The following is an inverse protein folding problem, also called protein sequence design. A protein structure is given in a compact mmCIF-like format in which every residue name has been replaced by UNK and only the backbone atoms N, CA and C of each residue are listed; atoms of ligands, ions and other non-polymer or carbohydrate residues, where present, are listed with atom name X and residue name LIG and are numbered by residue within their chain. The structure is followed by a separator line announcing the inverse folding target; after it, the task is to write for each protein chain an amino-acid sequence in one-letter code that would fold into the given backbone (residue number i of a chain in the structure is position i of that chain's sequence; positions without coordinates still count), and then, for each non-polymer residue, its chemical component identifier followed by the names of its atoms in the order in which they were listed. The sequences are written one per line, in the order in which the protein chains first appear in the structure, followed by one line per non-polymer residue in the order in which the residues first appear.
data_IF_120206294868
#
_entry.id   IF_120206294868
#
_cell.length_a   1.000
_cell.length_b   1.000
_cell.length_c   1.000
_cell.angle_alpha   90.00
_cell.angle_beta   90.00
_cell.angle_gamma   90.00
#
_symmetry.space_group_name_H-M   'P 1'
#
loop_
_entity.id
_entity.type
_entity.pdbx_description
1 polymer ?
#
# COMPACT_ATOMS: atom_id res chain seq x y z
N UNK A 1 20.84 -7.23 6.95
CA UNK A 1 20.45 -6.69 5.39
C UNK A 1 18.63 -6.53 5.53
N UNK A 2 18.65 -5.27 4.57
CA UNK A 2 16.98 -5.28 4.71
C UNK A 2 16.49 -5.24 3.09
N UNK A 3 15.01 -4.99 2.91
CA UNK A 3 14.49 -4.71 2.13
C UNK A 3 13.55 -3.31 1.94
N UNK A 4 13.30 -2.95 0.42
CA UNK A 4 12.13 -2.26 0.86
C UNK A 4 11.47 -2.51 -0.32
N UNK A 5 10.47 -2.08 -0.20
CA UNK A 5 9.37 -3.21 -1.03
C UNK A 5 7.99 -2.56 -1.58
N UNK A 6 7.25 -2.81 -2.50
CA UNK A 6 5.79 -2.32 -2.70
C UNK A 6 5.07 -3.12 -1.70
N UNK A 7 4.41 -2.66 -0.69
CA UNK A 7 3.30 -3.63 0.29
C UNK A 7 2.41 -2.48 0.33
N UNK A 8 0.88 -3.01 -0.15
CA UNK A 8 -0.30 -2.04 0.03
C UNK A 8 -1.11 -3.47 0.22
N UNK A 9 -2.76 -3.02 0.41
CA UNK A 9 -3.95 -4.20 0.92
C UNK A 9 -3.83 -4.73 -0.96
N UNK A 10 -4.28 -3.81 -1.60
CA UNK A 10 -4.68 -4.43 -2.95
C UNK A 10 -3.84 -5.07 -4.06
N UNK A 11 -2.31 -5.12 -3.65
CA UNK A 11 -1.51 -5.57 -4.62
C UNK A 11 -1.49 -7.80 -3.71
N UNK A 12 -1.17 -7.54 -2.14
CA UNK A 12 -1.24 -8.23 -1.13
C UNK A 12 -3.03 -9.47 -1.33
N UNK A 13 -3.93 -9.03 -1.49
CA UNK A 13 -4.71 -9.31 -1.33
C UNK A 13 -5.66 -9.79 -2.45
N UNK A 14 -5.40 -8.77 -3.75
CA UNK A 14 -6.12 -8.98 -5.19
C UNK A 14 -5.27 -10.09 -5.94
N UNK A 15 -3.82 -9.93 -5.96
CA UNK A 15 -2.93 -10.84 -6.65
C UNK A 15 -2.13 -11.47 -5.86
N UNK A 16 -2.06 -11.27 -4.65
CA UNK A 16 -1.12 -12.13 -4.10
C UNK A 16 0.32 -11.93 -4.22
N UNK A 17 0.70 -10.30 -4.44
CA UNK A 17 2.07 -9.85 -4.48
C UNK A 17 2.44 -9.43 -3.21
N UNK A 18 3.58 -9.92 -2.73
CA UNK A 18 3.93 -9.79 -1.31
C UNK A 18 4.54 -10.82 -0.17
N UNK A 19 3.16 -11.52 -0.14
CA UNK A 19 3.09 -12.70 0.97
C UNK A 19 4.49 -13.45 0.86
N UNK A 20 4.76 -13.81 -0.13
CA UNK A 20 6.36 -14.56 -0.05
C UNK A 20 7.27 -13.92 0.06
N UNK A 21 7.71 -12.50 -0.25
CA UNK A 21 9.07 -11.63 0.00
C UNK A 21 8.59 -11.52 1.51
N UNK A 22 7.78 -11.10 1.78
CA UNK A 22 7.69 -10.82 3.44
C UNK A 22 8.24 -12.20 4.03
N UNK A 23 7.84 -13.43 3.48
CA UNK A 23 7.61 -14.49 4.78
C UNK A 23 9.73 -14.81 4.05
N UNK A 24 9.89 -14.60 3.04
CA UNK A 24 11.32 -14.97 2.81
C UNK A 24 12.15 -13.93 3.61
N UNK A 25 11.88 -12.72 3.41
CA UNK A 25 12.81 -11.82 4.16
C UNK A 25 12.40 -12.39 5.76
N UNK A 26 11.52 -12.37 6.61
CA UNK A 26 11.55 -12.72 7.60
C UNK A 26 12.22 -13.99 8.08
N UNK A 27 12.34 -15.24 7.56
CA UNK A 27 12.81 -16.19 7.62
C UNK A 27 14.46 -15.66 7.76
N UNK A 28 14.93 -14.93 6.85
CA UNK A 28 16.68 -14.45 6.42
C UNK A 28 16.75 -13.53 8.02
N UNK A 29 16.03 -13.59 8.92
CA UNK A 29 16.04 -12.12 10.00
C UNK A 29 16.55 -10.60 8.74
N UNK A 30 15.81 -10.27 8.45
CA UNK A 30 16.02 -9.08 7.16
C UNK A 30 15.62 -8.33 7.48
N UNK A 31 15.74 -7.29 7.90
CA UNK A 31 15.00 -5.74 8.38
C UNK A 31 13.92 -5.61 6.53
N UNK A 32 12.46 -5.16 6.89
CA UNK A 32 10.98 -5.04 5.85
C UNK A 32 10.67 -3.42 5.75
N UNK A 33 11.26 -3.16 5.12
CA UNK A 33 10.85 -1.44 5.06
C UNK A 33 9.24 -1.55 3.31
N UNK A 34 7.93 -1.60 4.02
CA UNK A 34 6.96 -1.26 2.98
C UNK A 34 7.17 0.09 2.27
N UNK A 35 6.96 0.37 1.29
CA UNK A 35 6.96 1.42 0.31
C UNK A 35 5.56 1.04 -0.14
N UNK A 36 4.46 2.48 -0.57
CA UNK A 36 3.36 2.32 -1.02
C UNK A 36 2.43 2.02 -0.30
N UNK A 37 2.29 2.04 0.87
CA UNK A 37 1.27 1.38 2.30
C UNK A 37 -0.31 2.33 1.73
N UNK A 38 -0.44 3.38 1.26
CA UNK A 38 -1.25 4.33 1.04
C UNK A 38 -2.03 3.72 -0.82
N UNK A 39 -1.45 3.28 -1.34
CA UNK A 39 -1.70 3.16 -2.80
C UNK A 39 -2.92 2.40 -3.19
N UNK A 40 -3.97 2.60 -3.72
CA UNK A 40 -4.80 2.51 -4.01
C UNK A 40 -5.24 1.51 -5.68
N UNK A 41 -4.17 1.92 -6.66
CA UNK A 41 -3.56 1.30 -7.68
C UNK A 41 -3.35 2.55 -8.60
N UNK A 42 -3.41 1.76 -10.08
CA UNK A 42 -2.64 2.40 -11.37
C UNK A 42 -3.86 3.37 -11.61
N UNK A 43 -3.18 4.50 -11.92
CA UNK A 43 -4.15 5.75 -12.99
C UNK A 43 -4.57 5.29 -14.20
N UNK A 44 -5.90 5.59 -14.53
CA UNK A 44 -6.33 4.97 -15.67
C UNK A 44 -5.40 5.82 -16.87
N UNK A 45 -5.51 5.01 -18.31
CA UNK A 45 -4.67 5.37 -19.20
C UNK A 45 -5.34 6.99 -19.78
N UNK A 46 -4.59 7.76 -19.80
CA UNK A 46 -5.46 9.60 -20.40
C UNK A 46 -5.83 9.69 -19.07
N UNK A 47 -6.09 9.76 -17.78
CA UNK A 47 -6.48 10.66 -16.72
C UNK A 47 -5.39 11.31 -15.77
N UNK A 48 -5.65 12.59 -15.69
CA UNK A 48 -4.90 13.09 -15.08
C UNK A 48 -4.30 12.34 -13.61
N UNK A 49 -2.73 12.84 -13.58
CA UNK A 49 -2.64 12.13 -11.89
C UNK A 49 -3.37 13.27 -10.90
N UNK A 50 -4.04 12.49 -9.62
CA UNK A 50 -4.33 13.74 -8.63
C UNK A 50 -3.37 14.39 -7.97
N UNK A 51 -2.27 13.91 -8.05
CA UNK A 51 -1.14 14.00 -7.14
C UNK A 51 0.79 14.23 -7.57
N UNK A 52 0.84 15.68 -7.57
CA UNK A 52 1.90 15.31 -8.48
C UNK A 52 2.68 14.32 -8.20
N UNK A 53 3.13 14.21 -7.07
CA UNK A 53 4.25 13.29 -6.27
C UNK A 53 3.83 11.64 -6.48
N UNK A 54 2.50 11.80 -6.63
CA UNK A 54 2.26 10.36 -6.80
C UNK A 54 2.30 9.35 -8.20
N UNK A 55 2.98 9.00 -9.13
CA UNK A 55 2.36 8.05 -10.46
C UNK A 55 1.45 7.40 -10.26
N UNK A 56 1.11 7.05 -9.13
CA UNK A 56 0.12 5.72 -8.87
C UNK A 56 -1.49 6.82 -8.15
N UNK A 57 -2.52 6.10 -8.25
CA UNK A 57 -3.88 6.41 -7.38
C UNK A 57 -3.34 6.54 -6.05
N UNK A 58 -3.39 7.51 -5.06
CA UNK A 58 -3.59 7.20 -3.45
C UNK A 58 -4.58 7.12 -2.83
N UNK A 59 -4.90 6.34 -1.64
CA UNK A 59 -5.95 6.35 -1.39
C UNK A 59 -6.24 8.16 -0.45
N UNK A 60 -6.93 8.88 -0.81
CA UNK A 60 -7.00 10.20 0.01
C UNK A 60 -7.93 10.50 0.47
N UNK A 61 -9.22 9.03 0.83
CA UNK A 61 -10.27 9.07 1.71
C UNK A 61 -10.12 8.64 2.85
N UNK A 62 -9.71 9.83 4.02
CA UNK A 62 -9.37 9.36 5.53
C UNK A 62 -9.71 8.11 5.73
N UNK A 63 -10.78 7.47 5.95
CA UNK A 63 -11.19 6.40 6.48
C UNK A 63 -10.41 5.02 5.47
N UNK A 64 -10.19 5.30 4.59
CA UNK A 64 -9.95 3.90 4.10
C UNK A 64 -8.12 3.81 4.03
N UNK A 65 -7.77 5.10 4.32
CA UNK A 65 -6.33 5.57 4.57
C UNK A 65 -6.05 4.88 5.62
N UNK A 66 -6.56 5.17 6.38
CA UNK A 66 -6.63 4.30 7.51
C UNK A 66 -6.49 3.36 7.91
N UNK A 67 -7.38 2.60 7.36
CA UNK A 67 -7.93 1.22 7.10
C UNK A 67 -6.32 0.38 6.07
N UNK A 68 -6.07 1.17 5.07
CA UNK A 68 -4.69 0.56 4.18
C UNK A 68 -3.57 0.48 4.79
N UNK A 69 -3.14 1.79 5.52
CA UNK A 69 -2.03 2.25 6.60
C UNK A 69 -1.62 1.27 7.37
N UNK A 70 -2.85 0.96 8.38
CA UNK A 70 -2.93 -0.19 9.22
C UNK A 70 -2.54 -1.92 8.86
N UNK A 71 -3.44 -1.73 7.27
CA UNK A 71 -3.42 -2.97 6.98
C UNK A 71 -1.51 -3.61 7.10
N UNK A 72 -1.05 -2.76 6.03
CA UNK A 72 0.68 -2.73 5.86
C UNK A 72 1.49 -2.40 6.96
N UNK A 73 0.70 -2.06 8.03
CA UNK A 73 1.68 -1.76 9.16
C UNK A 73 1.68 -3.17 10.00
N UNK A 74 0.77 -3.61 9.77
CA UNK A 74 0.21 -5.43 10.83
C UNK A 74 0.74 -6.73 10.09
N UNK A 75 1.75 -6.28 9.13
CA UNK A 75 2.78 -6.90 8.20
C UNK A 75 3.48 -7.25 9.10
N UNK A 76 4.79 -8.00 9.12
CA UNK A 76 5.55 -7.77 9.89
C UNK A 76 6.86 -7.59 9.23
N UNK A 77 6.70 -6.19 9.25
CA UNK A 77 7.55 -5.17 8.81
C UNK A 77 8.56 -4.41 9.84
N UNK A 78 9.34 -3.79 9.42
CA UNK A 78 10.10 -2.92 10.66
C UNK A 78 9.67 -1.02 10.39
N UNK A 79 8.84 -1.10 9.44
CA UNK A 79 8.42 1.11 8.70
C UNK A 79 7.96 0.47 7.21
N UNK A 80 7.15 1.62 7.62
CA UNK A 80 6.26 1.76 6.13
C UNK A 80 6.68 3.33 5.70
N UNK A 81 7.08 3.61 4.88
CA UNK A 81 7.45 4.66 3.67
C UNK A 81 5.57 5.75 3.48
N UNK A 82 5.89 6.45 3.87
CA UNK A 82 4.30 7.28 3.64
C UNK A 82 4.22 8.00 1.79
N UNK A 83 3.21 8.51 1.77
CA UNK A 83 3.12 9.37 0.37
C UNK A 83 4.28 10.55 0.10
N UNK A 84 4.45 11.13 -1.21
CA UNK A 84 6.04 11.78 -0.84
C UNK A 84 4.38 13.10 -0.95
N UNK A 85 3.60 13.30 -1.22
CA UNK A 85 2.62 13.91 -1.34
C UNK A 85 2.23 14.59 0.25
N UNK A 86 2.82 16.30 0.56
CA UNK A 86 2.43 16.64 1.93
C UNK A 86 0.99 16.57 2.64
N UNK A 87 0.34 16.48 1.64
CA UNK A 87 -1.26 16.43 2.79
C UNK A 87 -1.38 14.94 2.84
N UNK A 88 -1.14 13.71 2.12
CA UNK A 88 -0.85 12.44 2.30
C UNK A 88 -0.35 12.40 3.64
N UNK A 89 1.12 12.57 3.35
CA UNK A 89 2.48 12.54 4.25
C UNK A 89 1.95 12.59 5.51
N UNK A 90 1.14 13.84 6.08
CA UNK A 90 0.40 14.80 6.92
C UNK A 90 -0.32 13.13 7.65
N UNK A 91 -1.65 12.61 6.79
CA UNK A 91 -2.37 11.92 7.27
C UNK A 91 -1.60 10.49 7.39
N UNK A 92 -0.65 9.83 6.87
CA UNK A 92 -0.28 9.07 6.80
C UNK A 92 0.47 9.05 8.48
N UNK A 93 1.14 10.38 8.65
CA UNK A 93 1.70 10.29 10.58
C UNK A 93 0.77 10.39 11.42
N UNK A 94 -0.34 10.93 11.36
CA UNK A 94 -1.82 10.91 12.48
C UNK A 94 -2.13 9.55 12.01
N UNK A 95 -2.34 8.37 11.71
CA UNK A 95 -2.63 7.42 11.20
C UNK A 95 -1.32 6.24 11.78
N UNK A 96 -0.53 6.60 11.87
CA UNK A 96 0.98 5.73 12.80
C UNK A 96 1.20 6.52 13.97
N UNK A 97 0.65 7.31 14.21
CA UNK A 97 0.90 7.97 15.37
C UNK A 97 -0.34 6.94 16.20
N UNK A 98 -1.30 7.22 15.72
CA UNK A 98 -2.91 6.36 16.53
C UNK A 98 -2.85 4.75 16.23
N UNK A 99 -1.96 3.85 15.62
CA UNK A 99 -1.66 2.82 14.72
C UNK A 99 -2.46 1.76 16.06
N UNK A 100 -3.48 1.32 15.66
CA UNK A 100 -3.96 -0.35 16.02
C UNK A 100 -4.24 -1.34 14.81
N UNK A 101 -3.87 -2.56 15.35
CA UNK A 101 -3.78 -3.76 13.90
C UNK A 101 -5.02 -3.66 13.73
N UNK A 102 -4.95 -3.94 12.49
CA UNK A 102 -6.04 -4.31 11.47
C UNK A 102 -6.53 -5.45 12.16
N UNK A 103 -8.20 -5.76 11.69
CA UNK A 103 -9.06 -6.77 12.53
C UNK A 103 -9.33 -7.29 11.36
N UNK A 104 -9.86 -8.65 11.52
CA UNK A 104 -9.83 -9.44 9.87
C UNK A 104 -11.58 -9.12 9.43
N UNK A 105 -12.77 -8.46 10.58
CA UNK A 105 -13.90 -7.82 9.77
C UNK A 105 -13.30 -6.50 8.97
N UNK A 106 -12.21 -5.60 9.35
CA UNK A 106 -11.74 -4.76 8.03
C UNK A 106 -10.60 -4.71 6.92
N UNK A 107 -10.35 -6.38 7.07
CA UNK A 107 -9.71 -6.74 6.02
C UNK A 107 -10.86 -6.99 5.31
N UNK A 108 -11.63 -7.82 5.76
CA UNK A 108 -12.64 -8.54 4.94
C UNK A 108 -13.16 -7.05 4.10
N UNK A 109 -13.66 -5.90 5.08
CA UNK A 109 -14.11 -4.74 4.42
C UNK A 109 -13.27 -4.08 3.12
N UNK A 110 -11.46 -3.93 3.62
CA UNK A 110 -10.72 -3.81 2.77
C UNK A 110 -10.66 -4.89 1.34
N UNK A 111 -11.13 -5.97 1.37
CA UNK A 111 -11.33 -6.85 0.06
C UNK A 111 -12.59 -6.36 -0.58
N UNK A 112 -13.21 -6.26 -0.12
CA UNK A 112 -15.03 -5.60 -0.83
C UNK A 112 -14.45 -4.08 -1.88
N UNK A 113 -13.26 -3.40 -1.26
CA UNK A 113 -13.04 -2.00 -1.55
C UNK A 113 -11.60 -2.46 -2.95
N UNK A 114 -11.28 -3.82 -2.92
CA UNK A 114 -10.57 -4.28 -4.14
C UNK A 114 -11.00 -4.15 -5.79
N UNK A 115 -12.68 -4.16 -5.88
CA UNK A 115 -13.10 -4.74 -6.98
C UNK A 115 -13.15 -3.11 -7.78
N UNK A 116 -12.76 -3.77 -9.32
CA UNK A 116 -12.40 -2.52 -10.08
C UNK A 116 -11.28 -2.06 -10.04
N UNK A 117 -10.53 -2.24 -9.07
CA UNK A 117 -9.24 -1.24 -8.86
C UNK A 117 -8.07 -2.16 -9.42
N UNK A 118 -6.87 -1.40 -10.77
CA UNK A 118 -6.30 -1.94 -11.21
C UNK A 118 -5.01 -1.70 -10.23
N UNK A 119 -4.61 -3.54 -9.35
CA UNK A 119 -3.58 -3.24 -8.62
C UNK A 119 -2.25 -2.80 -9.16
N UNK A 120 -1.19 -1.73 -8.72
CA UNK A 120 0.10 -1.27 -8.85
C UNK A 120 0.55 -2.80 -9.75
N UNK A 121 0.62 -3.75 -8.85
CA UNK A 121 1.26 -5.35 -9.21
C UNK A 121 0.73 -6.27 -10.43
N UNK A 122 0.00 -5.31 -11.45
CA UNK A 122 -0.82 -5.68 -12.52
C UNK A 122 0.16 -6.99 -13.66
N UNK A 123 0.12 -7.35 -14.17
CA UNK A 123 1.06 -8.29 -15.39
C UNK A 123 1.93 -6.99 -16.43
N UNK A 124 1.29 -5.82 -16.68
CA UNK A 124 1.87 -4.77 -17.09
C UNK A 124 2.68 -3.55 -16.46
N UNK A 125 2.91 -4.34 -15.10
CA UNK A 125 3.87 -3.28 -14.12
C UNK A 125 4.97 -2.45 -14.90
N UNK A 126 5.97 -3.15 -15.36
CA UNK A 126 6.42 -2.63 -16.53
C UNK A 126 6.51 -1.59 -18.00
N UNK A 127 5.27 -1.57 -18.21
CA UNK A 127 4.52 -0.91 -19.19
C UNK A 127 4.44 0.74 -18.46
N UNK A 128 5.15 1.43 -18.75
CA UNK A 128 4.74 2.99 -18.56
C UNK A 128 3.81 3.26 -18.86
N UNK A 129 2.79 4.02 -18.27
CA UNK A 129 1.03 4.18 -18.02
C UNK A 129 1.56 5.47 -18.99
N UNK A 130 1.49 5.69 -20.15
CA UNK A 130 2.05 6.89 -21.28
C UNK A 130 0.12 7.17 -21.54
#
# INVERSE_FOLDING_TARGET
DSILFPLNWVNFLEVGFGPEIVEKANAKNMGIMALKGMARGRIEQGQPRPYNRCWYAPVDDPELADLALRYTLSQPITAAVPPGDPDLFEMALKIGKNFSPITESEIEHLKTQTAGVTPLASGDWLIEAR
#
